data_IF_796744017465
#
_entry.id   IF_796744017465
#
_cell.length_a   1.000
_cell.length_b   1.000
_cell.length_c   1.000
_cell.angle_alpha   90.00
_cell.angle_beta   90.00
_cell.angle_gamma   90.00
#
_symmetry.space_group_name_H-M   'P 1'
#
loop_
_entity.id
_entity.type
_entity.pdbx_description
1 polymer ?
#
# COMPACT_ATOMS: atom_id res chain seq x y z
N UNK A 1 -9.65 10.55 -19.90
CA UNK A 1 -8.75 11.14 -19.11
C UNK A 1 -9.38 11.37 -17.25
N UNK A 2 -10.16 11.98 -17.12
CA UNK A 2 -10.25 11.77 -15.13
C UNK A 2 -10.74 10.50 -14.62
N UNK A 3 -11.70 9.55 -15.77
CA UNK A 3 -11.17 8.41 -14.66
C UNK A 3 -10.36 7.16 -14.98
N UNK A 4 -9.41 8.07 -15.83
CA UNK A 4 -8.03 6.71 -15.57
C UNK A 4 -7.57 7.60 -15.18
N UNK A 5 -6.88 8.85 -14.30
CA UNK A 5 -6.40 9.45 -13.22
C UNK A 5 -6.72 8.98 -11.72
N UNK A 6 -7.93 8.52 -11.66
CA UNK A 6 -8.63 8.34 -10.83
C UNK A 6 -8.68 6.92 -10.77
N UNK A 7 -8.58 6.57 -11.89
CA UNK A 7 -8.75 4.79 -11.76
C UNK A 7 -7.58 4.36 -11.49
N UNK A 8 -6.50 4.83 -10.60
CA UNK A 8 -5.17 4.45 -10.42
C UNK A 8 -5.76 3.94 -9.29
N UNK A 9 -6.36 4.54 -7.96
CA UNK A 9 -6.56 4.47 -6.69
C UNK A 9 -8.09 4.06 -6.34
N UNK A 10 -9.23 4.70 -7.39
CA UNK A 10 -10.42 4.47 -7.67
C UNK A 10 -11.09 3.76 -8.68
N UNK A 11 -12.27 3.28 -8.66
CA UNK A 11 -13.16 2.90 -9.33
C UNK A 11 -13.91 3.88 -9.47
N UNK A 12 -13.98 4.64 -10.49
CA UNK A 12 -15.12 6.27 -10.54
C UNK A 12 -15.94 6.33 -11.16
N UNK A 13 -17.27 6.50 -10.53
CA UNK A 13 -18.28 6.78 -11.50
C UNK A 13 -19.29 8.65 -11.16
N UNK A 14 -19.33 9.05 -12.07
CA UNK A 14 -20.10 9.99 -11.88
C UNK A 14 -22.09 9.76 -11.31
N UNK A 15 -21.78 11.28 -10.34
CA UNK A 15 -23.29 11.20 -10.05
C UNK A 15 -23.64 12.76 -10.63
N UNK A 16 -24.77 12.07 -11.30
CA UNK A 16 -25.52 13.04 -12.05
C UNK A 16 -26.38 12.14 -13.14
N UNK A 17 -27.15 13.26 -13.99
CA UNK A 17 -27.22 12.34 -15.65
C UNK A 17 -26.44 12.62 -16.76
N UNK A 18 -26.09 12.19 -17.86
CA UNK A 18 -24.86 12.10 -18.44
C UNK A 18 -24.82 13.03 -19.26
N UNK A 19 -25.84 14.12 -19.48
CA UNK A 19 -25.49 15.66 -19.90
C UNK A 19 -25.14 16.53 -19.22
N UNK A 20 -24.88 16.23 -17.33
CA UNK A 20 -24.46 17.20 -17.04
C UNK A 20 -22.93 17.49 -17.38
N UNK A 21 -22.38 18.64 -17.06
CA UNK A 21 -20.92 18.97 -17.78
C UNK A 21 -19.98 18.93 -16.18
N UNK A 22 -19.42 17.79 -16.54
CA UNK A 22 -18.28 17.55 -15.70
C UNK A 22 -16.80 18.36 -15.90
N UNK A 23 -16.62 18.18 -14.44
CA UNK A 23 -15.61 19.38 -13.90
C UNK A 23 -14.51 18.62 -13.19
N UNK A 24 -13.31 18.75 -13.03
CA UNK A 24 -12.33 17.96 -12.28
C UNK A 24 -10.46 18.91 -12.89
N UNK A 25 -10.39 19.07 -11.66
CA UNK A 25 -8.47 19.38 -11.53
C UNK A 25 -8.03 19.34 -10.83
N UNK A 26 -6.59 18.61 -10.50
CA UNK A 26 -5.73 18.26 -9.91
C UNK A 26 -4.52 19.11 -10.14
N UNK A 27 -3.95 19.73 -8.99
CA UNK A 27 -2.53 20.09 -8.76
C UNK A 27 -1.70 19.63 -7.86
N UNK A 28 -0.59 18.72 -8.08
CA UNK A 28 0.14 18.08 -7.65
C UNK A 28 1.54 17.81 -7.46
N UNK A 29 2.57 17.96 -6.73
CA UNK A 29 3.68 17.81 -5.98
C UNK A 29 4.07 17.01 -5.22
N UNK A 30 5.72 16.23 -5.27
CA UNK A 30 5.99 15.64 -4.27
C UNK A 30 6.84 15.81 -3.40
N UNK A 31 6.62 15.92 -1.77
CA UNK A 31 7.59 16.58 -0.74
C UNK A 31 7.52 15.35 -0.08
N UNK A 32 9.44 15.02 -0.02
CA UNK A 32 9.31 14.28 1.05
C UNK A 32 9.47 12.87 0.64
N UNK A 33 8.75 12.18 -0.32
CA UNK A 33 8.25 10.92 -0.91
C UNK A 33 6.76 10.98 -0.60
N UNK A 34 5.80 12.16 -0.09
CA UNK A 34 4.26 11.84 0.13
C UNK A 34 3.97 12.74 -1.01
N UNK A 35 3.01 12.34 -1.66
CA UNK A 35 2.24 12.71 -2.80
C UNK A 35 1.30 13.88 -2.39
N UNK A 36 1.46 15.18 -2.80
CA UNK A 36 0.56 16.23 -1.78
C UNK A 36 -0.47 16.79 -3.80
N UNK A 37 -1.53 16.86 -3.68
CA UNK A 37 -2.51 17.16 -4.19
C UNK A 37 -3.97 18.28 -3.74
N UNK A 38 -3.98 18.81 -4.33
CA UNK A 38 -4.93 19.85 -4.59
C UNK A 38 -6.13 18.97 -5.48
N UNK A 39 -7.24 18.87 -5.29
CA UNK A 39 -8.22 18.49 -6.00
C UNK A 39 -9.38 19.07 -5.45
N UNK A 40 -10.07 19.65 -6.67
CA UNK A 40 -11.64 19.95 -7.10
C UNK A 40 -12.52 19.21 -8.18
N UNK A 41 -13.57 19.00 -7.59
CA UNK A 41 -14.32 18.15 -8.95
C UNK A 41 -15.76 18.07 -8.41
N UNK A 42 -16.59 18.24 -9.26
CA UNK A 42 -17.92 17.53 -9.19
C UNK A 42 -17.88 16.40 -8.24
N UNK A 43 -19.28 16.01 -8.04
CA UNK A 43 -19.69 14.90 -6.80
C UNK A 43 -19.71 13.70 -7.72
N UNK A 44 -19.10 12.65 -7.43
CA UNK A 44 -18.21 11.22 -7.41
C UNK A 44 -18.99 9.85 -6.28
N UNK A 45 -19.37 8.95 -6.99
CA UNK A 45 -18.86 7.94 -6.07
C UNK A 45 -17.68 7.01 -6.83
N UNK A 46 -16.97 7.11 -5.89
CA UNK A 46 -15.60 5.81 -5.29
C UNK A 46 -15.99 4.64 -4.52
N UNK A 47 -15.20 3.62 -5.69
CA UNK A 47 -15.38 2.11 -5.03
C UNK A 47 -13.77 2.10 -5.24
N UNK A 48 -13.56 0.99 -3.99
CA UNK A 48 -12.15 0.46 -4.27
C UNK A 48 -12.84 -1.04 -3.52
N UNK A 49 -12.68 -2.12 -4.37
CA UNK A 49 -13.32 -3.14 -3.95
C UNK A 49 -12.00 -3.99 -3.55
N UNK A 50 -12.35 -5.35 -2.84
CA UNK A 50 -10.96 -6.42 -2.96
C UNK A 50 -10.12 -7.48 -4.18
N UNK A 51 -11.06 -7.37 -5.31
CA UNK A 51 -10.32 -7.76 -6.25
C UNK A 51 -9.58 -6.24 -7.48
N UNK A 52 -9.76 -5.23 -6.59
CA UNK A 52 -8.92 -4.09 -7.07
C UNK A 52 -7.83 -3.69 -6.37
N UNK A 53 -7.58 -3.84 -4.75
CA UNK A 53 -7.06 -3.71 -3.95
C UNK A 53 -5.77 -4.89 -4.26
N UNK A 54 -6.08 -6.09 -4.49
CA UNK A 54 -5.81 -7.78 -4.76
C UNK A 54 -4.42 -7.12 -6.51
N UNK A 55 -5.10 -7.01 -7.17
CA UNK A 55 -4.25 -6.39 -8.45
C UNK A 55 -3.43 -5.56 -8.32
N UNK A 56 -3.83 -4.67 -7.83
CA UNK A 56 -2.74 -2.99 -8.01
C UNK A 56 -1.86 -2.99 -6.65
N UNK A 57 -1.83 -3.66 -5.66
CA UNK A 57 -1.43 -3.88 -4.35
C UNK A 57 -1.24 -2.68 -3.79
N UNK A 58 -1.54 -1.49 -4.09
CA UNK A 58 -1.77 -0.59 -3.28
C UNK A 58 -1.94 -0.18 -2.18
N UNK A 59 -1.37 0.32 -1.15
CA UNK A 59 -1.75 0.20 0.26
C UNK A 59 -1.50 1.44 1.29
N UNK A 60 -0.96 2.50 0.41
CA UNK A 60 -0.84 3.77 0.90
C UNK A 60 -2.06 4.20 1.81
N UNK A 61 -2.11 5.41 2.78
CA UNK A 61 -3.01 6.10 2.53
C UNK A 61 -2.94 7.18 2.39
N UNK A 62 -4.23 7.39 2.03
CA UNK A 62 -5.02 8.96 1.59
C UNK A 62 -5.40 9.90 2.84
N UNK A 63 -4.72 10.80 2.83
CA UNK A 63 -5.57 11.79 3.52
C UNK A 63 -5.66 12.63 3.50
N UNK A 64 -7.43 13.14 3.78
CA UNK A 64 -8.16 13.89 2.70
C UNK A 64 -8.49 15.40 3.81
N UNK A 65 -7.96 16.70 3.36
CA UNK A 65 -8.66 17.70 4.28
C UNK A 65 -9.69 18.79 3.57
N UNK A 66 -10.67 17.96 3.72
CA UNK A 66 -11.92 19.43 2.68
C UNK A 66 -11.95 20.52 3.10
N UNK A 67 -12.17 21.75 2.08
CA UNK A 67 -11.72 23.12 1.66
C UNK A 67 -13.06 23.56 1.74
N UNK A 68 -14.33 22.81 0.91
CA UNK A 68 -15.21 22.89 0.55
C UNK A 68 -15.82 21.49 0.17
N UNK A 69 -17.50 21.04 0.18
CA UNK A 69 -17.80 20.38 -0.10
C UNK A 69 -18.44 19.16 0.99
N UNK A 70 -18.45 18.01 1.07
CA UNK A 70 -18.69 16.78 1.72
C UNK A 70 -18.44 15.45 0.98
N UNK A 71 -17.88 14.46 1.86
CA UNK A 71 -17.31 12.93 1.95
C UNK A 71 -18.07 12.14 2.85
N UNK A 72 -18.65 11.23 2.48
CA UNK A 72 -19.13 9.99 3.47
C UNK A 72 -19.26 8.81 2.75
N UNK A 73 -18.77 7.73 3.17
CA UNK A 73 -18.80 6.24 3.58
C UNK A 73 -20.63 6.22 2.42
N UNK A 74 -20.51 5.32 1.59
CA UNK A 74 -21.77 4.80 1.73
C UNK A 74 -22.15 3.66 2.05
N UNK A 75 -23.09 3.72 3.12
CA UNK A 75 -23.76 2.25 3.59
C UNK A 75 -23.48 2.12 4.53
N UNK A 76 -22.59 2.85 5.58
CA UNK A 76 -22.19 2.70 6.97
C UNK A 76 -23.12 4.57 7.03
N UNK A 77 -23.01 4.86 8.38
CA UNK A 77 -23.52 6.32 9.09
C UNK A 77 -22.82 6.93 9.65
N UNK A 78 -21.22 6.43 9.91
CA UNK A 78 -20.24 6.84 10.75
C UNK A 78 -19.35 8.05 10.50
N UNK A 79 -19.03 8.09 9.13
CA UNK A 79 -18.02 9.22 8.45
C UNK A 79 -18.23 10.19 7.39
N UNK A 80 -19.17 11.42 7.96
CA UNK A 80 -18.73 12.02 6.73
C UNK A 80 -17.85 13.29 7.33
N UNK A 81 -17.04 13.54 6.03
CA UNK A 81 -15.71 14.94 6.30
C UNK A 81 -16.69 15.95 5.81
N UNK A 82 -16.34 17.08 6.65
CA UNK A 82 -16.92 18.23 5.91
C UNK A 82 -16.07 19.31 6.04
N UNK A 83 -16.20 20.63 5.42
CA UNK A 83 -15.13 21.33 5.80
C UNK A 83 -14.34 21.83 6.85
N UNK A 84 -12.86 21.45 6.57
CA UNK A 84 -12.25 21.55 7.78
C UNK A 84 -11.84 20.22 8.78
N UNK A 85 -12.65 19.44 7.82
CA UNK A 85 -12.76 17.96 8.35
C UNK A 85 -11.71 16.96 7.68
N UNK A 86 -11.16 16.05 8.33
CA UNK A 86 -10.20 15.14 7.95
C UNK A 86 -10.95 13.66 7.26
N UNK A 87 -10.89 13.37 6.34
CA UNK A 87 -11.12 11.77 5.58
C UNK A 87 -9.73 10.76 5.64
N UNK A 88 -9.92 9.94 6.18
CA UNK A 88 -8.74 8.76 6.20
C UNK A 88 -9.10 7.96 5.24
N UNK A 89 -8.31 7.44 4.10
CA UNK A 89 -8.41 6.00 3.24
C UNK A 89 -7.17 5.47 4.11
N UNK A 90 -7.86 3.81 3.75
CA UNK A 90 -6.91 3.03 3.75
C UNK A 90 -6.83 2.24 2.50
N UNK A 91 -5.67 2.23 1.60
CA UNK A 91 -5.84 2.24 -0.12
C UNK A 91 -5.89 0.37 0.19
N UNK A 92 -5.40 0.03 1.67
CA UNK A 92 -5.24 -1.58 1.31
C UNK A 92 -6.81 -2.34 2.20
N UNK A 93 -7.70 -1.29 2.17
CA UNK A 93 -9.07 -1.45 3.00
C UNK A 93 -10.03 -1.23 1.88
N UNK A 94 -11.56 -2.12 1.52
CA UNK A 94 -12.49 -1.76 1.15
C UNK A 94 -13.41 -0.47 0.85
N UNK A 95 -13.23 0.20 0.23
CA UNK A 95 -14.07 1.41 0.36
C UNK A 95 -15.24 1.76 -0.93
N UNK A 96 -16.28 2.33 0.00
CA UNK A 96 -17.74 3.05 -1.01
C UNK A 96 -17.80 3.76 -0.68
N UNK A 97 -17.73 5.11 -0.70
CA UNK A 97 -17.43 6.83 -0.74
C UNK A 97 -18.39 7.37 -1.73
N UNK A 98 -18.99 8.74 -1.53
CA UNK A 98 -19.60 9.76 -2.24
C UNK A 98 -19.44 10.94 -2.07
N UNK A 99 -18.83 11.41 -2.91
CA UNK A 99 -19.04 13.54 -2.81
C UNK A 99 -19.70 13.56 -3.23
N UNK A 100 -20.10 14.87 -2.96
CA UNK A 100 -20.28 16.05 -3.46
C UNK A 100 -19.71 16.81 -4.18
N UNK A 101 -20.13 18.20 -5.09
CA UNK A 101 -19.07 18.96 -5.58
C UNK A 101 -17.93 19.30 -4.34
N UNK A 102 -16.87 19.90 -4.89
CA UNK A 102 -16.02 19.51 -3.39
C UNK A 102 -14.78 19.91 -3.58
N UNK A 103 -13.89 20.30 -2.58
CA UNK A 103 -12.50 20.91 -2.97
C UNK A 103 -11.93 20.52 -1.92
N UNK A 104 -10.39 19.53 -1.88
CA UNK A 104 -9.85 18.84 -0.90
C UNK A 104 -8.27 18.88 -1.08
N UNK A 105 -7.46 19.12 0.56
CA UNK A 105 -6.02 18.17 0.32
C UNK A 105 -6.14 17.12 0.27
N UNK A 106 -4.91 16.95 -0.78
CA UNK A 106 -5.14 15.08 -0.70
C UNK A 106 -3.65 14.74 -0.74
N UNK A 107 -2.91 13.67 0.63
CA UNK A 107 -1.90 13.37 0.99
C UNK A 107 -2.09 11.61 0.68
N UNK A 108 -0.87 10.83 -0.27
CA UNK A 108 -0.58 10.07 -0.87
C UNK A 108 0.32 9.69 0.02
N UNK A 109 0.32 8.81 0.93
CA UNK A 109 1.17 8.51 2.28
C UNK A 109 1.82 7.27 2.19
N UNK A 110 3.26 6.60 1.99
CA UNK A 110 3.34 5.57 1.22
C UNK A 110 3.33 4.65 2.95
N UNK A 111 3.01 3.41 2.88
CA UNK A 111 2.42 3.23 4.25
C UNK A 111 4.20 2.55 5.08
N UNK A 112 4.80 2.84 4.65
CA UNK A 112 6.45 2.32 5.02
C UNK A 112 6.99 3.67 5.72
N UNK A 113 6.27 4.71 5.16
CA UNK A 113 6.84 6.61 5.77
C UNK A 113 6.15 5.91 7.42
N UNK A 114 5.16 5.42 7.71
CA UNK A 114 4.85 5.77 8.83
C UNK A 114 5.88 5.02 9.91
N UNK A 115 6.06 5.21 10.33
CA UNK A 115 7.38 4.77 11.78
C UNK A 115 6.96 3.45 12.40
N UNK A 116 7.06 2.84 12.88
CA UNK A 116 6.96 1.28 13.40
C UNK A 116 6.60 1.87 15.10
N UNK A 117 7.94 2.48 15.38
CA UNK A 117 7.36 3.04 16.69
C UNK A 117 6.72 3.68 17.02
N UNK A 118 6.10 4.46 16.28
CA UNK A 118 4.64 5.17 16.58
C UNK A 118 3.27 4.13 16.27
N UNK A 119 3.14 3.02 15.61
CA UNK A 119 2.34 2.03 14.96
C UNK A 119 2.27 1.32 16.51
N UNK A 120 3.34 0.55 16.88
CA UNK A 120 2.79 0.17 18.20
C UNK A 120 2.18 1.39 19.23
N UNK A 121 2.90 2.03 19.85
CA UNK A 121 2.26 3.21 20.54
C UNK A 121 0.87 3.43 20.56
N UNK A 122 0.58 3.95 18.94
CA UNK A 122 -0.95 3.92 18.34
C UNK A 122 -1.79 2.90 18.48
N UNK A 123 -1.30 1.64 18.50
CA UNK A 123 -2.16 0.41 18.73
C UNK A 123 -2.47 0.25 20.15
N UNK A 124 -1.76 0.76 20.86
CA UNK A 124 -1.49 0.80 22.78
C UNK A 124 -2.81 1.82 22.72
N UNK A 125 -2.30 3.00 22.30
CA UNK A 125 -3.37 4.27 22.79
C UNK A 125 -4.53 4.19 22.00
N UNK A 126 -4.99 3.50 20.86
CA UNK A 126 -6.34 3.22 20.07
C UNK A 126 -6.42 1.95 19.76
N UNK A 127 -6.94 0.94 20.59
CA UNK A 127 -7.13 -0.62 20.80
C UNK A 127 -8.14 -0.92 19.76
N UNK A 128 -9.17 0.34 19.62
CA UNK A 128 -10.58 -0.17 18.96
C UNK A 128 -10.25 0.08 17.64
N UNK A 129 -8.58 1.08 17.21
CA UNK A 129 -8.58 1.01 15.35
C UNK A 129 -7.64 0.02 15.53
N UNK A 130 -8.14 -0.93 14.46
CA UNK A 130 -7.66 -1.97 13.76
C UNK A 130 -6.10 -1.72 12.58
N UNK A 131 -4.95 -2.27 13.42
CA UNK A 131 -3.85 -1.63 12.64
C UNK A 131 -3.13 -3.09 11.74
N UNK A 132 -2.68 -2.83 10.52
CA UNK A 132 -2.13 -4.07 10.05
C UNK A 132 -1.08 -3.60 9.26
N UNK A 133 -0.31 -4.62 9.47
CA UNK A 133 1.67 -3.99 8.94
C UNK A 133 2.07 -5.01 7.96
N UNK A 134 2.24 -4.13 6.45
CA UNK A 134 3.35 -4.56 5.45
C UNK A 134 3.89 -5.69 5.88
N UNK A 135 3.22 -7.00 6.66
CA UNK A 135 4.74 -7.99 6.49
C UNK A 135 5.17 -9.00 5.22
N UNK A 136 4.52 -9.39 4.15
CA UNK A 136 4.99 -10.19 2.93
C UNK A 136 4.78 -9.30 1.63
N UNK A 137 5.44 -8.88 0.88
CA UNK A 137 5.60 -9.05 -0.52
C UNK A 137 6.79 -7.89 -1.01
N UNK A 138 6.50 -7.48 -2.48
CA UNK A 138 7.29 -6.51 -2.58
C UNK A 138 7.01 -4.87 -2.18
N UNK A 139 7.80 -4.07 -1.58
CA UNK A 139 7.30 -3.19 -1.32
C UNK A 139 6.91 -1.95 -1.93
N UNK A 140 5.93 -1.40 -1.92
CA UNK A 140 5.63 -0.17 -2.67
C UNK A 140 6.72 1.15 -2.89
N UNK A 141 7.19 1.77 -3.92
CA UNK A 141 8.40 2.27 -3.56
C UNK A 141 8.18 3.83 -4.07
N UNK A 142 7.25 4.27 -5.02
CA UNK A 142 6.90 5.01 -5.57
C UNK A 142 5.59 4.87 -6.77
N UNK A 143 4.70 5.81 -6.72
CA UNK A 143 3.65 5.87 -7.55
C UNK A 143 3.76 6.99 -8.79
N UNK A 144 3.34 6.59 -10.04
CA UNK A 144 3.75 7.82 -10.66
C UNK A 144 2.18 7.33 -12.28
N UNK A 145 1.36 9.05 -12.17
CA UNK A 145 0.95 9.37 -13.12
C UNK A 145 0.96 8.75 -14.48
N UNK A 146 2.70 8.53 -15.50
CA UNK A 146 2.99 7.99 -16.20
C UNK A 146 3.37 6.52 -16.01
N UNK A 147 2.47 5.13 -16.64
CA UNK A 147 2.74 3.96 -16.36
C UNK A 147 4.22 3.82 -16.92
N UNK A 148 5.17 3.61 -16.31
CA UNK A 148 6.71 3.35 -16.54
C UNK A 148 6.29 1.90 -17.54
N UNK A 149 5.35 0.91 -16.83
CA UNK A 149 5.42 -0.19 -17.39
C UNK A 149 4.54 -0.29 -18.93
N UNK A 150 3.93 0.24 -19.13
CA UNK A 150 3.22 0.95 -20.26
C UNK A 150 4.87 0.79 -21.33
N UNK A 151 5.22 2.59 -20.74
CA UNK A 151 6.38 3.54 -21.94
C UNK A 151 7.27 1.91 -22.32
N UNK A 152 8.03 1.14 -21.39
CA UNK A 152 8.76 0.02 -21.26
C UNK A 152 8.47 -0.54 -22.59
N UNK A 153 7.19 -1.04 -22.92
CA UNK A 153 6.34 -1.93 -24.09
C UNK A 153 6.15 -1.18 -25.67
N UNK A 154 6.54 0.48 -25.21
CA UNK A 154 6.37 1.10 -25.98
C UNK A 154 4.71 1.78 -25.98
N UNK A 155 3.92 1.78 -25.31
CA UNK A 155 3.10 2.13 -25.22
C UNK A 155 2.32 3.11 -24.06
N UNK A 156 1.43 4.18 -24.29
CA UNK A 156 1.38 4.95 -22.98
C UNK A 156 0.57 4.50 -22.61
N UNK A 157 -0.16 5.26 -21.31
CA UNK A 157 -0.67 4.42 -19.85
C UNK A 157 -2.52 5.01 -20.20
N UNK A 158 -2.72 5.68 -21.45
CA UNK A 158 -4.17 5.91 -22.01
C UNK A 158 -4.48 5.26 -23.25
N UNK A 159 -3.33 4.55 -23.53
CA UNK A 159 -3.72 3.36 -24.51
C UNK A 159 -2.75 1.55 -24.15
N UNK A 160 -2.62 1.77 -22.77
CA UNK A 160 -1.89 0.99 -22.44
C UNK A 160 -2.52 -0.58 -22.11
N UNK A 161 -3.70 -0.91 -22.53
CA UNK A 161 -4.39 -2.28 -22.82
C UNK A 161 -3.52 -2.98 -21.51
N UNK A 162 -3.64 -2.78 -20.75
CA UNK A 162 -3.45 -3.63 -19.27
C UNK A 162 -2.14 -4.12 -19.54
N UNK A 163 -1.21 -3.74 -20.35
CA UNK A 163 0.17 -4.73 -20.64
C UNK A 163 0.83 -5.02 -19.51
N UNK A 164 0.57 -4.71 -18.52
CA UNK A 164 1.41 -5.17 -16.93
C UNK A 164 0.66 -6.53 -16.63
N UNK A 165 -0.56 -6.86 -17.14
CA UNK A 165 -1.20 -7.95 -16.71
C UNK A 165 -0.25 -9.40 -17.34
N UNK A 166 0.58 -9.02 -18.70
CA UNK A 166 1.70 -10.16 -19.29
C UNK A 166 2.84 -10.53 -18.03
N UNK A 167 2.88 -10.00 -17.14
CA UNK A 167 3.99 -9.29 -16.49
C UNK A 167 3.84 -9.78 -14.52
N UNK A 168 3.01 -10.89 -14.62
CA UNK A 168 2.18 -11.76 -13.37
C UNK A 168 3.03 -11.09 -12.19
N UNK A 169 4.60 -11.08 -12.03
CA UNK A 169 4.86 -10.66 -10.65
C UNK A 169 5.54 -9.27 -10.72
N UNK A 170 5.27 -8.76 -11.79
CA UNK A 170 5.70 -7.28 -12.45
C UNK A 170 6.54 -7.52 -13.21
N UNK A 171 7.26 -5.99 -13.95
CA UNK A 171 8.56 -6.24 -14.90
C UNK A 171 9.44 -6.30 -14.06
N UNK A 172 10.81 -7.15 -13.82
CA UNK A 172 12.05 -6.79 -13.58
C UNK A 172 12.92 -5.72 -13.94
N UNK A 173 13.44 -4.83 -13.06
CA UNK A 173 14.17 -3.48 -13.79
C UNK A 173 15.68 -3.86 -13.41
N UNK A 174 16.69 -4.28 -14.45
CA UNK A 174 18.12 -4.54 -13.58
C UNK A 174 18.64 -2.70 -13.76
N UNK A 175 19.90 -3.06 -13.40
CA UNK A 175 20.54 -1.78 -13.66
C UNK A 175 21.66 -2.00 -14.45
N UNK A 176 22.49 -0.73 -15.09
CA UNK A 176 23.48 -0.75 -16.02
C UNK A 176 24.12 -2.74 -16.07
N UNK A 177 24.93 -2.75 -15.01
CA UNK A 177 25.61 -3.89 -15.10
C UNK A 177 24.89 -5.50 -14.60
N UNK A 178 23.67 -5.33 -15.24
CA UNK A 178 22.50 -5.94 -15.33
C UNK A 178 22.02 -6.91 -14.02
N UNK A 179 22.47 -6.21 -12.68
CA UNK A 179 21.72 -6.57 -11.43
C UNK A 179 20.14 -5.92 -11.46
N UNK A 180 19.72 -7.55 -10.75
CA UNK A 180 17.69 -7.16 -10.79
C UNK A 180 17.63 -6.13 -9.28
N UNK A 181 17.02 -4.79 -9.80
CA UNK A 181 16.95 -3.74 -8.58
C UNK A 181 15.39 -3.47 -8.56
N UNK A 182 14.94 -3.18 -9.22
CA UNK A 182 13.11 -3.05 -8.80
C UNK A 182 12.13 -4.12 -9.49
N UNK A 183 10.83 -3.62 -9.44
CA UNK A 183 9.95 -4.19 -10.08
C UNK A 183 8.72 -3.18 -11.02
N UNK A 184 8.60 -2.78 -11.80
CA UNK A 184 7.28 -2.32 -12.50
C UNK A 184 6.18 -3.08 -12.29
N UNK A 185 5.00 -2.39 -11.63
CA UNK A 185 3.40 -3.47 -11.73
C UNK A 185 2.80 -2.20 -12.02
N UNK A 186 2.56 -1.60 -13.43
CA UNK A 186 1.55 -0.40 -13.88
C UNK A 186 2.45 0.80 -13.53
N UNK A 187 1.53 1.82 -12.75
CA UNK A 187 2.01 2.76 -12.38
C UNK A 187 2.89 2.66 -11.10
N UNK A 188 3.31 1.61 -10.49
CA UNK A 188 3.82 1.40 -9.45
C UNK A 188 5.45 1.46 -9.39
N UNK A 189 6.08 1.56 -8.81
CA UNK A 189 7.77 0.91 -8.68
C UNK A 189 8.16 0.26 -7.26
N UNK A 190 8.50 -0.62 -7.46
CA UNK A 190 8.29 -1.67 -6.11
C UNK A 190 9.84 -2.23 -5.99
N UNK A 191 10.03 -3.04 -4.12
CA UNK A 191 11.28 -3.47 -4.30
C UNK A 191 11.49 -4.91 -5.24
N UNK A 192 12.78 -4.64 -5.52
CA UNK A 192 12.99 -6.30 -6.04
C UNK A 192 12.90 -7.63 -5.18
N UNK A 193 13.58 -6.98 -3.98
CA UNK A 193 13.41 -8.39 -2.65
C UNK A 193 11.66 -8.34 -1.95
N UNK A 194 11.70 -9.25 -1.77
CA UNK A 194 10.32 -9.56 -0.88
C UNK A 194 9.90 -9.08 0.69
N UNK A 195 9.63 -8.04 1.06
CA UNK A 195 9.97 -7.91 2.58
C UNK A 195 9.27 -9.26 2.98
N UNK A 196 10.09 -9.77 4.49
CA UNK A 196 9.05 -10.47 4.87
C UNK A 196 9.54 -10.07 6.77
N UNK A 197 8.37 -10.08 7.60
CA UNK A 197 8.22 -9.65 9.30
C UNK A 197 7.56 -11.11 9.66
N UNK A 198 8.21 -12.02 9.23
CA UNK A 198 8.22 -13.05 9.87
C UNK A 198 9.06 -13.37 11.42
N UNK A 199 9.65 -12.72 11.59
CA UNK A 199 10.59 -12.85 13.13
C UNK A 199 10.11 -11.76 14.15
N UNK A 200 8.73 -10.88 13.62
CA UNK A 200 8.12 -9.68 14.26
C UNK A 200 7.23 -9.77 14.49
N UNK A 201 5.90 -10.96 14.43
CA UNK A 201 4.86 -11.18 14.51
C UNK A 201 4.26 -10.89 15.72
N UNK A 202 4.87 -11.02 16.78
CA UNK A 202 4.42 -10.69 18.43
C UNK A 202 3.74 -9.26 18.46
N UNK A 203 2.36 -10.01 18.51
CA UNK A 203 1.28 -8.30 18.68
C UNK A 203 0.65 -7.65 17.50
N UNK A 204 1.26 -8.05 16.26
CA UNK A 204 1.10 -7.08 15.34
C UNK A 204 0.05 -8.13 14.07
N UNK A 205 -1.00 -7.28 13.95
CA UNK A 205 -1.44 -8.20 12.73
C UNK A 205 -0.89 -7.79 11.46
N UNK A 206 -0.31 -8.69 10.29
CA UNK A 206 0.42 -8.74 9.30
C UNK A 206 -0.53 -8.78 7.99
N UNK A 207 -0.45 -7.63 7.14
CA UNK A 207 -1.20 -7.80 6.00
C UNK A 207 0.01 -8.71 4.86
N UNK A 208 -0.72 -9.56 3.92
CA UNK A 208 0.17 -10.10 3.33
C UNK A 208 -0.01 -9.68 1.89
N UNK A 209 0.37 -8.84 1.26
CA UNK A 209 0.58 -8.77 -0.54
C UNK A 209 0.43 -9.73 -1.65
N UNK A 210 -0.52 -10.03 -2.20
CA UNK A 210 -0.04 -11.40 -3.23
C UNK A 210 1.56 -10.72 -3.98
N UNK A 211 1.72 -12.02 -4.59
CA UNK A 211 3.10 -12.20 -5.06
C UNK A 211 2.57 -13.47 -6.17
N UNK A 212 3.45 -13.48 -6.95
CA UNK A 212 3.16 -14.57 -8.28
C UNK A 212 3.69 -15.52 -7.74
N UNK A 213 3.19 -16.16 -6.25
CA UNK A 213 3.68 -17.90 -6.01
C UNK A 213 2.50 -18.39 -5.50
N UNK A 214 2.76 -19.53 -4.28
CA UNK A 214 1.80 -20.10 -3.21
C UNK A 214 1.63 -19.21 -2.42
N UNK A 215 0.84 -18.11 -2.26
CA UNK A 215 0.56 -17.78 -1.18
C UNK A 215 -0.45 -18.36 -0.07
N UNK A 216 -0.36 -19.47 -0.55
CA UNK A 216 -1.83 -20.53 0.19
C UNK A 216 -0.51 -21.08 1.21
N UNK A 217 0.78 -21.20 0.57
CA UNK A 217 1.57 -22.05 1.49
C UNK A 217 2.14 -20.82 2.18
N UNK A 218 2.46 -19.35 1.97
CA UNK A 218 2.86 -18.39 2.50
C UNK A 218 1.78 -17.92 4.05
N UNK A 219 0.87 -18.30 3.45
CA UNK A 219 -0.46 -18.05 4.37
C UNK A 219 -0.12 -18.57 5.93
N UNK A 220 -0.12 -20.32 5.35
CA UNK A 220 -0.06 -20.99 6.65
C UNK A 220 1.43 -21.54 7.18
N UNK A 221 2.65 -20.42 6.50
CA UNK A 221 3.74 -20.37 7.02
C UNK A 221 3.45 -19.28 8.21
N UNK A 222 3.02 -18.26 7.83
CA UNK A 222 2.81 -17.10 8.83
C UNK A 222 2.04 -17.66 9.93
N UNK A 223 1.05 -18.19 9.58
CA UNK A 223 0.27 -18.41 10.78
C UNK A 223 0.38 -19.40 11.54
N UNK A 224 1.37 -20.77 11.26
CA UNK A 224 2.05 -21.81 11.76
C UNK A 224 3.21 -20.89 12.53
N UNK A 225 4.06 -19.92 12.11
CA UNK A 225 4.65 -19.03 13.07
C UNK A 225 4.02 -18.72 14.14
N UNK A 226 3.24 -17.81 13.81
CA UNK A 226 2.11 -17.15 14.83
C UNK A 226 1.83 -17.92 15.55
N UNK A 227 1.18 -19.18 15.99
CA UNK A 227 0.70 -20.12 16.38
C UNK A 227 1.72 -20.98 17.32
N UNK A 228 3.26 -20.37 16.91
CA UNK A 228 4.58 -20.83 17.75
C UNK A 228 4.07 -22.87 17.31
N UNK A 229 3.83 -23.26 16.25
CA UNK A 229 3.96 -24.21 15.49
C UNK A 229 5.05 -24.47 14.63
N UNK A 230 5.96 -23.65 14.45
CA UNK A 230 6.87 -23.93 13.94
C UNK A 230 7.86 -22.58 14.16
N UNK A 231 9.35 -22.70 13.97
CA UNK A 231 10.50 -21.57 14.70
C UNK A 231 10.53 -20.61 13.66
N UNK A 232 10.92 -19.78 13.96
CA UNK A 232 11.32 -18.41 12.71
C UNK A 232 11.56 -18.77 11.68
N UNK A 233 12.78 -19.90 12.18
CA UNK A 233 13.99 -19.95 11.01
C UNK A 233 13.59 -20.40 10.42
N UNK A 234 12.86 -22.19 10.01
CA UNK A 234 11.73 -22.55 9.55
C UNK A 234 11.58 -22.40 8.88
N UNK A 235 10.46 -21.70 9.08
CA UNK A 235 9.09 -20.55 8.79
C UNK A 235 10.06 -19.84 7.42
N UNK A 236 11.09 -19.07 7.36
CA UNK A 236 12.10 -18.64 6.72
C UNK A 236 12.77 -19.29 5.57
N UNK A 237 13.02 -20.48 5.60
CA UNK A 237 13.15 -21.27 4.90
C UNK A 237 12.09 -22.43 3.52
N UNK A 238 11.15 -22.28 4.42
CA UNK A 238 9.78 -22.52 3.95
C UNK A 238 9.06 -21.35 3.08
N UNK A 239 9.63 -20.55 3.19
CA UNK A 239 9.46 -19.01 2.58
C UNK A 239 9.81 -18.78 1.54
N UNK A 240 11.44 -19.17 1.38
CA UNK A 240 12.31 -19.31 0.03
C UNK A 240 11.84 -19.87 -0.81
N UNK A 241 11.48 -21.42 -0.11
CA UNK A 241 10.78 -22.55 -1.23
C UNK A 241 9.38 -22.16 -1.92
N UNK A 242 8.51 -20.98 -1.16
CA UNK A 242 7.52 -21.09 -1.45
C UNK A 242 7.47 -19.98 -2.65
N UNK A 243 8.36 -18.91 -2.25
CA UNK A 243 8.74 -17.88 -3.16
C UNK A 243 10.19 -18.13 -4.07
N UNK A 244 10.66 -18.57 -4.87
CA UNK A 244 11.92 -19.27 -5.22
C UNK A 244 12.72 -17.96 -6.19
N UNK A 245 13.64 -17.55 -5.90
CA UNK A 245 14.40 -16.92 -6.83
C UNK A 245 14.38 -15.44 -6.36
N UNK A 246 13.45 -14.92 -5.88
CA UNK A 246 13.36 -13.41 -4.57
C UNK A 246 13.87 -13.71 -3.24
N UNK A 247 14.83 -12.87 -2.90
CA UNK A 247 15.24 -12.53 -2.05
C UNK A 247 14.16 -11.61 -0.61
N UNK A 248 14.40 -12.35 0.54
CA UNK A 248 14.05 -11.65 0.97
C UNK A 248 14.60 -10.31 1.93
N UNK A 249 13.79 -9.37 2.50
CA UNK A 249 14.15 -7.83 3.08
C UNK A 249 13.49 -7.82 4.64
N UNK A 250 13.64 -6.85 4.78
CA UNK A 250 13.50 -6.61 6.60
C UNK A 250 13.90 -4.91 6.67
N UNK A 251 15.09 -4.49 5.44
CA UNK A 251 15.70 -2.95 6.06
C UNK A 251 14.79 -2.04 6.56
N UNK A 252 13.78 -1.88 5.70
CA UNK A 252 12.90 -0.81 5.54
C UNK A 252 12.17 -0.97 6.98
N UNK A 253 11.55 -1.91 7.68
CA UNK A 253 11.18 -2.48 9.10
C UNK A 253 11.89 -1.63 9.81
N UNK A 254 13.73 -1.55 9.78
CA UNK A 254 14.60 -1.30 10.64
C UNK A 254 15.12 -0.04 10.20
N UNK A 255 14.26 0.63 9.55
CA UNK A 255 15.06 2.33 8.92
C UNK A 255 16.73 1.83 8.06
N UNK A 256 16.69 1.03 7.82
CA UNK A 256 18.12 0.49 7.36
C UNK A 256 17.88 0.74 5.46
N UNK A 257 18.98 0.03 5.40
CA UNK A 257 18.64 0.08 3.78
C UNK A 257 17.68 -0.97 3.03
N UNK A 258 16.61 -0.81 2.26
CA UNK A 258 15.34 -1.36 2.35
C UNK A 258 15.76 -2.96 2.02
N UNK A 259 16.61 -2.95 0.72
CA UNK A 259 17.01 -4.72 0.57
C UNK A 259 18.31 -5.42 1.34
N UNK A 260 18.23 -4.87 2.18
CA UNK A 260 18.92 -5.92 3.66
C UNK A 260 17.62 -6.54 3.79
N UNK A 261 18.70 -7.55 4.62
CA UNK A 261 18.12 -8.54 5.33
C UNK A 261 19.17 -8.29 7.10
N UNK A 262 17.79 -8.05 8.20
CA UNK A 262 18.63 -7.70 9.76
C UNK A 262 18.02 -8.54 10.41
N UNK A 263 18.99 -9.66 11.15
CA UNK A 263 18.94 -10.24 11.82
C UNK A 263 18.32 -10.19 12.54
N UNK A 264 17.17 -10.74 13.61
CA UNK A 264 16.63 -10.88 14.57
C UNK A 264 17.74 -10.43 15.99
N UNK A 265 17.67 -9.78 17.21
CA UNK A 265 18.68 -9.78 18.37
C UNK A 265 18.68 -11.00 18.72
N UNK A 266 19.71 -11.48 18.78
CA UNK A 266 20.23 -12.97 20.04
C UNK A 266 19.57 -12.63 21.03
N UNK A 267 18.90 -13.18 21.71
CA UNK A 267 17.77 -12.91 23.01
C UNK A 267 16.60 -12.32 23.51
N UNK A 268 15.60 -11.92 21.98
CA UNK A 268 14.60 -11.41 22.61
C UNK A 268 13.28 -12.02 23.08
N UNK A 269 13.43 -13.58 23.20
CA UNK A 269 12.26 -14.21 23.66
C UNK A 269 12.37 -14.95 25.23
N UNK A 270 13.40 -14.71 25.84
CA UNK A 270 13.80 -14.71 27.53
C UNK A 270 14.20 -13.15 28.63
N UNK A 271 12.62 -12.95 28.35
CA UNK A 271 12.68 -12.08 29.85
C UNK A 271 12.26 -10.55 29.45
N UNK A 272 10.97 -10.65 30.23
CA UNK A 272 10.83 -8.81 30.08
C UNK A 272 11.41 -8.08 31.24
N UNK A 273 12.11 -7.03 30.78
CA UNK A 273 12.60 -6.28 31.59
C UNK A 273 12.65 -4.60 30.85
N UNK A 274 11.19 -3.15 31.65
CA UNK A 274 11.60 -2.73 31.82
C UNK A 274 12.39 -1.70 31.27
N UNK A 275 12.09 -0.93 30.56
CA UNK A 275 13.08 0.43 30.15
C UNK A 275 12.89 1.93 31.27
N UNK A 276 14.01 1.88 31.46
CA UNK A 276 14.61 3.14 32.56
C UNK A 276 14.93 4.40 31.64
N UNK A 277 14.17 5.40 31.70
CA UNK A 277 13.96 6.33 31.48
C UNK A 277 15.58 7.39 31.57
N UNK A 278 16.51 7.79 30.89
CA UNK A 278 17.25 9.14 31.80
C UNK A 278 17.09 10.28 31.03
#
# INVERSE_FOLDING_TARGET
MWRESTGVFFDTRLRGPADEPFFASVDAALIGGVGVARTRSNGQDFDRCGSKIARDGMDGYLVQFYLSGQNGSRGSSSSIARPGGLYVIDMAQPLAASTIDHEHLCLVIPRQMLAMASVRETVRDAPDVAFEIFGFGRVPLAISARCAHARSKGLVKDNCQFICGDDSDGLIVETLDRQPFLVLNGVQTMSHTCQSLLQELADLRIRLSPQDCDMVAVARIYEAVAAGRTSTAEGLERLVLAYPGVPLSNGFHYGQTGASWIAAPVGAHEGGKQWRTS
#
